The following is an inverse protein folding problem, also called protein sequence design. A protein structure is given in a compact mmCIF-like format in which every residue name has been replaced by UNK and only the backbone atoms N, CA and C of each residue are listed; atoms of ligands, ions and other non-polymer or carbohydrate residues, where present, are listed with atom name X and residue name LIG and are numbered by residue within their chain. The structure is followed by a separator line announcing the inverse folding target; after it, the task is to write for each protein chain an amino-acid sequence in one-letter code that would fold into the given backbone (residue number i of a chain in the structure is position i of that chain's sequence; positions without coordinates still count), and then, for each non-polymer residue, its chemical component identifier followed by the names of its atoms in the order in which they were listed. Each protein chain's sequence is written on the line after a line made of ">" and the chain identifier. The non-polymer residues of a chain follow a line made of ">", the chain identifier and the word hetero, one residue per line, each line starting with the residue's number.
data_IF_364312554407
#
_entry.id   IF_364312554407
#
_cell.length_a   1.000
_cell.length_b   1.000
_cell.length_c   1.000
_cell.angle_alpha   90.00
_cell.angle_beta   90.00
_cell.angle_gamma   90.00
#
_symmetry.space_group_name_H-M   'P 1'
#
loop_
_entity.id
_entity.type
_entity.pdbx_description
1 polymer ?
#
# COMPACT_ATOMS: atom_id res chain seq x y z
N UNK A 1 -34.66 -34.33 35.51
CA UNK A 1 -33.80 -34.94 36.36
C UNK A 1 -31.93 -34.14 36.12
N UNK A 2 -32.04 -33.17 35.89
CA UNK A 2 -31.95 -32.40 36.93
C UNK A 2 -31.05 -30.89 36.70
N UNK A 3 -31.28 -30.01 36.84
CA UNK A 3 -31.00 -28.84 35.92
C UNK A 3 -29.76 -28.46 37.48
N UNK A 4 -28.71 -27.80 36.98
CA UNK A 4 -27.43 -26.89 37.64
C UNK A 4 -27.47 -26.00 36.58
N UNK A 5 -28.17 -24.54 37.30
CA UNK A 5 -27.41 -23.17 37.50
C UNK A 5 -26.21 -22.78 37.72
N UNK A 6 -25.20 -22.52 37.76
CA UNK A 6 -23.87 -21.65 38.20
C UNK A 6 -24.05 -20.28 38.08
N UNK A 7 -24.61 -19.36 38.87
CA UNK A 7 -24.19 -18.25 38.60
C UNK A 7 -23.20 -17.34 38.18
N UNK A 8 -23.06 -16.30 37.56
CA UNK A 8 -22.69 -14.61 37.80
C UNK A 8 -21.69 -14.32 39.03
N UNK A 9 -20.53 -13.74 38.48
CA UNK A 9 -20.14 -13.04 39.11
C UNK A 9 -19.26 -11.50 38.45
N UNK A 10 -20.42 -10.70 38.20
CA UNK A 10 -20.06 -8.94 38.13
C UNK A 10 -19.05 -8.55 39.02
N UNK A 11 -17.24 -7.83 38.55
CA UNK A 11 -16.99 -7.28 39.03
C UNK A 11 -16.66 -5.88 38.06
N UNK A 12 -17.16 -5.15 39.22
CA UNK A 12 -17.47 -3.74 39.02
C UNK A 12 -16.02 -3.07 39.49
N UNK A 13 -14.68 -2.42 39.06
CA UNK A 13 -13.71 -1.20 39.33
C UNK A 13 -13.74 -0.10 38.96
N UNK A 14 -14.19 0.57 39.81
CA UNK A 14 -14.38 1.97 39.83
C UNK A 14 -13.49 2.95 39.09
N UNK A 15 -13.29 3.89 38.50
CA UNK A 15 -12.44 5.40 38.04
C UNK A 15 -11.67 5.61 39.42
N UNK A 16 -10.67 6.19 38.66
CA UNK A 16 -9.90 7.23 39.07
C UNK A 16 -9.06 8.40 37.97
N UNK A 17 -10.09 9.20 38.01
CA UNK A 17 -9.77 10.66 37.76
C UNK A 17 -8.55 11.67 38.29
N UNK A 18 -7.17 11.72 38.14
CA UNK A 18 -6.69 12.73 38.35
C UNK A 18 -6.32 14.30 37.13
N UNK A 19 -7.21 14.96 37.49
CA UNK A 19 -6.72 15.95 37.66
C UNK A 19 -5.74 16.91 38.31
N UNK A 20 -4.47 17.30 37.09
CA UNK A 20 -3.72 18.81 37.95
C UNK A 20 -3.06 19.51 36.76
N UNK A 21 -3.91 20.42 37.26
CA UNK A 21 -3.81 21.72 36.55
C UNK A 21 -2.20 22.53 36.97
N UNK A 22 -1.63 22.93 36.32
CA UNK A 22 -0.67 24.11 36.89
C UNK A 22 0.20 25.05 35.93
N UNK A 23 -0.94 26.41 35.69
CA UNK A 23 -0.35 27.43 35.21
C UNK A 23 1.40 27.83 35.32
N UNK A 24 2.08 28.52 34.66
CA UNK A 24 3.32 29.77 34.99
C UNK A 24 3.44 30.33 33.59
N UNK A 25 2.92 31.34 33.36
CA UNK A 25 3.54 32.85 32.73
C UNK A 25 5.17 32.84 33.01
N UNK A 26 6.04 32.68 32.48
CA UNK A 26 6.93 34.08 32.33
C UNK A 26 7.38 34.56 31.17
N UNK A 27 7.22 35.89 30.90
CA UNK A 27 7.77 36.67 29.96
C UNK A 27 9.11 37.32 30.35
N UNK A 28 10.33 37.61 29.57
CA UNK A 28 10.99 37.82 29.67
C UNK A 28 12.10 38.37 28.32
N UNK A 29 11.71 39.55 28.15
CA UNK A 29 12.71 39.76 26.57
C UNK A 29 14.44 40.62 26.86
N UNK A 30 15.14 40.43 26.34
CA UNK A 30 16.27 41.26 26.49
C UNK A 30 16.81 40.92 25.00
N UNK A 31 17.11 42.04 24.19
CA UNK A 31 17.99 41.84 23.30
C UNK A 31 19.27 42.14 23.52
N UNK A 32 20.37 40.82 22.81
CA UNK A 32 21.72 41.41 22.41
C UNK A 32 22.07 40.64 20.97
N UNK A 33 22.54 41.62 19.86
CA UNK A 33 23.02 41.37 18.68
C UNK A 33 24.34 41.26 19.01
N UNK A 34 25.38 40.34 18.71
CA UNK A 34 26.40 40.21 17.92
C UNK A 34 26.51 38.92 16.50
N UNK A 35 26.83 39.98 15.81
CA UNK A 35 27.90 39.47 14.28
C UNK A 35 28.96 38.09 14.59
N UNK A 36 28.55 36.93 14.07
CA UNK A 36 30.28 36.22 13.75
C UNK A 36 29.69 34.92 12.81
N UNK A 37 29.74 35.50 11.66
CA UNK A 37 30.01 34.91 10.67
C UNK A 37 30.25 32.51 10.23
N UNK A 38 29.29 31.96 10.23
CA UNK A 38 29.45 30.69 10.45
C UNK A 38 29.02 30.21 9.13
N UNK A 39 29.95 29.59 8.22
CA UNK A 39 29.85 29.14 7.32
C UNK A 39 28.37 27.92 7.34
N UNK A 40 27.61 28.00 6.71
CA UNK A 40 26.80 26.88 6.84
C UNK A 40 27.14 25.83 5.59
N UNK A 41 27.22 24.78 6.10
CA UNK A 41 27.32 23.82 4.68
C UNK A 41 25.72 23.36 5.04
N UNK A 42 24.96 23.56 4.03
CA UNK A 42 23.81 22.99 3.83
C UNK A 42 23.96 21.75 3.30
N UNK A 43 23.90 20.67 4.08
CA UNK A 43 23.39 19.50 3.43
C UNK A 43 22.33 19.87 3.01
N UNK A 44 22.36 19.38 1.31
CA UNK A 44 21.06 19.33 0.59
C UNK A 44 21.10 18.01 0.93
N UNK A 45 19.90 17.57 1.29
CA UNK A 45 19.04 16.62 1.41
C UNK A 45 18.27 16.67 0.18
N UNK A 46 18.65 15.85 -0.74
CA UNK A 46 18.54 15.15 -1.88
C UNK A 46 16.76 14.61 -1.86
N UNK A 47 16.08 15.92 -2.21
CA UNK A 47 14.82 14.99 -2.58
C UNK A 47 14.81 14.65 -3.60
N UNK A 48 14.26 13.00 -2.92
CA UNK A 48 14.06 12.03 -4.01
C UNK A 48 13.10 12.49 -4.71
N UNK A 49 13.67 12.13 -6.16
CA UNK A 49 13.20 12.65 -7.40
C UNK A 49 11.33 11.71 -7.21
N UNK A 50 10.26 12.19 -7.94
CA UNK A 50 8.87 11.42 -7.74
C UNK A 50 9.56 10.09 -9.02
N UNK A 51 9.20 9.08 -7.92
CA UNK A 51 9.51 7.74 -9.42
C UNK A 51 8.06 7.77 -10.63
N UNK A 52 8.24 8.33 -11.82
CA UNK A 52 7.87 8.55 -12.62
C UNK A 52 6.27 7.19 -12.67
N UNK A 53 4.94 7.66 -13.03
CA UNK A 53 4.02 6.13 -13.32
C UNK A 53 4.60 5.49 -14.04
N UNK A 54 4.27 4.11 -13.74
CA UNK A 54 3.96 3.21 -14.74
C UNK A 54 3.39 3.69 -15.78
N UNK A 55 3.91 3.68 -17.20
CA UNK A 55 3.36 3.91 -18.36
C UNK A 55 2.32 2.53 -18.79
N UNK A 56 1.06 3.12 -18.63
CA UNK A 56 -0.12 1.81 -19.13
C UNK A 56 -0.39 2.11 -20.30
N UNK A 57 0.73 1.49 -21.11
CA UNK A 57 0.12 1.49 -22.72
C UNK A 57 -1.10 0.83 -23.08
N UNK A 58 -1.78 1.35 -23.49
CA UNK A 58 -2.91 1.06 -24.37
C UNK A 58 -2.71 0.43 -25.63
N UNK A 59 -2.67 -1.12 -26.05
CA UNK A 59 -1.86 -1.52 -26.87
C UNK A 59 -3.81 -1.66 -27.69
N UNK A 60 -3.70 -2.31 -28.80
CA UNK A 60 -5.11 -2.34 -29.16
C UNK A 60 -5.47 -3.82 -28.94
N UNK A 61 -6.49 -4.23 -27.87
CA UNK A 61 -6.42 -5.31 -27.33
C UNK A 61 -7.14 -6.55 -27.88
N UNK A 62 -6.55 -7.61 -28.82
CA UNK A 62 -7.46 -8.67 -28.53
C UNK A 62 -8.10 -9.26 -27.53
N UNK A 63 -8.71 -8.40 -26.95
CA UNK A 63 -9.84 -8.78 -26.30
C UNK A 63 -10.77 -10.23 -26.81
N UNK A 64 -11.15 -11.53 -26.39
CA UNK A 64 -11.90 -12.18 -27.24
C UNK A 64 -13.37 -11.23 -27.34
N UNK A 65 -13.29 -11.20 -28.40
CA UNK A 65 -14.73 -10.55 -29.13
C UNK A 65 -15.85 -11.14 -28.12
N UNK A 66 -16.19 -9.66 -27.17
CA UNK A 66 -17.61 -9.52 -26.47
C UNK A 66 -16.98 -9.29 -25.09
N UNK A 67 -15.55 -9.98 -24.64
CA UNK A 67 -15.74 -8.80 -23.41
C UNK A 67 -15.60 -7.69 -22.76
N UNK A 68 -16.36 -7.67 -21.63
CA UNK A 68 -16.66 -6.40 -21.24
C UNK A 68 -15.60 -6.29 -20.26
N UNK A 69 -14.52 -4.95 -19.99
CA UNK A 69 -14.19 -4.93 -18.93
C UNK A 69 -14.99 -4.84 -17.54
N UNK A 70 -14.53 -5.06 -16.58
CA UNK A 70 -15.47 -5.05 -15.29
C UNK A 70 -14.51 -3.57 -14.67
N UNK A 71 -15.76 -3.00 -14.53
CA UNK A 71 -15.97 -1.34 -14.05
C UNK A 71 -15.21 -1.62 -12.51
N UNK A 72 -14.40 -0.47 -12.58
CA UNK A 72 -13.77 -0.65 -10.93
C UNK A 72 -14.43 0.58 -10.28
N UNK A 73 -14.50 -0.04 -8.98
CA UNK A 73 -15.92 1.21 -7.60
C UNK A 73 -15.22 2.78 -8.00
N UNK A 74 -15.96 3.45 -8.05
CA UNK A 74 -15.58 5.08 -7.80
C UNK A 74 -13.99 5.47 -6.86
N UNK A 75 -14.50 4.84 -5.85
CA UNK A 75 -12.98 5.27 -4.74
C UNK A 75 -12.10 4.11 -4.75
N UNK A 76 -12.17 2.91 -5.38
CA UNK A 76 -10.96 2.16 -5.44
C UNK A 76 -9.53 2.76 -5.73
N UNK A 77 -8.53 2.10 -4.76
CA UNK A 77 -7.38 2.36 -4.47
C UNK A 77 -6.64 0.99 -3.90
N UNK A 78 -5.39 1.00 -3.98
CA UNK A 78 -4.51 -0.51 -3.98
C UNK A 78 -3.37 0.21 -3.55
N UNK A 79 -3.16 0.03 -2.26
CA UNK A 79 -1.53 0.76 -1.69
C UNK A 79 -0.52 -0.24 -1.09
N UNK A 80 0.52 -0.28 -1.25
CA UNK A 80 1.16 -0.88 -0.24
C UNK A 80 1.06 0.12 1.20
N UNK A 81 1.08 -0.67 2.28
CA UNK A 81 0.40 -1.10 3.54
C UNK A 81 1.81 -0.66 4.87
N UNK A 82 2.85 -1.49 3.91
CA UNK A 82 4.15 -1.77 5.48
C UNK A 82 5.23 -1.00 4.51
N UNK A 83 5.10 -0.41 3.44
CA UNK A 83 6.60 -0.31 2.13
C UNK A 83 6.29 1.31 1.86
N UNK A 84 7.00 1.97 1.88
CA UNK A 84 7.47 3.08 1.06
C UNK A 84 8.35 3.56 0.16
N UNK A 85 8.08 4.58 -0.47
CA UNK A 85 9.31 4.96 -1.80
C UNK A 85 10.63 4.95 -1.16
N UNK A 86 11.60 4.66 -1.21
CA UNK A 86 12.96 4.85 -0.92
C UNK A 86 13.68 4.01 0.16
N UNK A 87 12.52 3.61 0.59
CA UNK A 87 12.66 1.89 1.91
C UNK A 87 13.94 1.51 1.43
N UNK A 88 14.82 1.20 2.85
CA UNK A 88 15.76 0.14 2.78
C UNK A 88 15.17 -1.16 3.44
N UNK A 89 15.23 -2.19 2.87
CA UNK A 89 14.95 -3.27 3.61
C UNK A 89 15.89 -4.77 3.31
N UNK A 90 15.78 -5.82 3.77
CA UNK A 90 16.39 -6.56 3.38
C UNK A 90 15.73 -7.94 2.65
N UNK A 91 15.96 -9.31 2.12
CA UNK A 91 15.67 -10.07 1.74
C UNK A 91 15.39 -10.97 2.75
N UNK A 92 14.49 -11.65 2.90
CA UNK A 92 12.60 -11.66 1.79
C UNK A 92 12.13 -10.60 2.26
N UNK A 93 11.30 -9.09 1.37
CA UNK A 93 10.44 -8.94 1.31
C UNK A 93 9.46 -8.67 2.05
N UNK A 94 8.98 -8.90 3.14
CA UNK A 94 7.58 -8.73 3.03
C UNK A 94 6.89 -7.56 2.50
N UNK A 95 6.07 -7.77 2.10
CA UNK A 95 4.57 -6.94 0.95
C UNK A 95 3.43 -7.32 1.67
N UNK A 96 2.80 -5.96 2.08
CA UNK A 96 1.13 -6.19 2.91
C UNK A 96 0.93 -5.15 1.88
N UNK A 97 -0.69 -5.76 1.37
CA UNK A 97 -1.12 -4.97 0.18
C UNK A 97 -2.60 -4.71 1.06
N UNK A 98 -2.78 -3.37 0.61
CA UNK A 98 -4.05 -2.16 0.65
C UNK A 98 -4.98 -2.65 0.25
N UNK A 99 -6.37 -2.72 -0.11
CA UNK A 99 -7.62 -2.01 -0.86
C UNK A 99 -8.43 -1.08 -0.10
N UNK A 100 -8.75 -0.19 -0.85
CA UNK A 100 -9.98 0.58 -0.69
C UNK A 100 -11.10 0.47 -1.52
N UNK A 101 -12.08 0.68 -1.52
CA UNK A 101 -13.34 0.78 -2.12
C UNK A 101 -13.75 -0.16 -2.69
N UNK A 102 -13.10 -1.36 -2.60
CA UNK A 102 -13.23 -2.54 -3.57
C UNK A 102 -13.06 -3.48 -2.56
N UNK A 103 -13.90 -5.08 -2.67
CA UNK A 103 -13.49 -6.42 -1.85
C UNK A 103 -12.40 -6.95 -2.70
N UNK A 104 -11.73 -7.79 -1.79
CA UNK A 104 -10.69 -9.02 -2.60
C UNK A 104 -11.62 -10.27 -2.54
N UNK A 105 -11.65 -10.64 -4.14
CA UNK A 105 -12.07 -12.04 -4.16
C UNK A 105 -11.36 -12.94 -4.85
N UNK A 106 -10.74 -14.03 -5.03
CA UNK A 106 -9.98 -15.07 -5.47
C UNK A 106 -10.17 -15.13 -7.23
N UNK A 107 -9.36 -15.24 -8.09
CA UNK A 107 -9.84 -15.45 -9.07
C UNK A 107 -10.65 -16.42 -9.68
N UNK A 108 -11.35 -16.20 -11.00
CA UNK A 108 -11.96 -17.08 -11.10
C UNK A 108 -13.54 -16.89 -11.12
N UNK A 109 -13.59 -15.60 -9.58
CA UNK A 109 -14.96 -15.63 -8.74
C UNK A 109 -15.26 -13.79 -9.51
N UNK A 110 -16.13 -14.10 -10.13
CA UNK A 110 -17.38 -13.11 -10.61
C UNK A 110 -18.32 -12.64 -9.67
N UNK A 111 -17.98 -11.17 -8.99
CA UNK A 111 -18.34 -10.57 -8.11
C UNK A 111 -17.89 -9.07 -8.50
N UNK A 112 -19.10 -8.66 -8.56
CA UNK A 112 -18.96 -7.04 -8.52
C UNK A 112 -18.45 -5.66 -7.85
N UNK A 113 -17.58 -5.29 -7.85
CA UNK A 113 -17.07 -4.76 -6.75
C UNK A 113 -15.11 -5.15 -5.99
N UNK A 114 -15.29 -6.62 -6.73
CA UNK A 114 -14.20 -7.57 -6.18
C UNK A 114 -13.05 -7.61 -7.18
N UNK A 115 -11.33 -7.80 -6.73
CA UNK A 115 -10.89 -8.58 -7.52
C UNK A 115 -9.86 -9.44 -6.94
N UNK A 116 -8.16 -9.24 -7.33
CA UNK A 116 -7.10 -9.96 -6.30
C UNK A 116 -6.36 -9.20 -7.09
N UNK A 117 -5.31 -9.13 -5.97
CA UNK A 117 -3.84 -8.70 -6.37
C UNK A 117 -3.05 -9.75 -7.42
N UNK A 118 -2.33 -8.32 -7.97
CA UNK A 118 -0.61 -8.83 -8.35
C UNK A 118 0.19 -7.89 -7.98
N UNK A 119 1.21 -8.59 -7.79
CA UNK A 119 2.52 -7.46 -7.58
C UNK A 119 3.25 -7.30 -8.52
N UNK A 120 3.74 -5.90 -9.19
CA UNK A 120 4.79 -5.82 -10.23
C UNK A 120 6.10 -5.31 -9.62
N UNK A 121 6.94 -6.27 -9.90
CA UNK A 121 8.81 -6.40 -9.73
C UNK A 121 9.61 -5.72 -10.79
N UNK A 122 9.76 -4.55 -11.02
CA UNK A 122 10.44 -3.79 -12.17
C UNK A 122 9.59 -4.18 -13.48
N UNK A 123 8.66 -3.93 -13.41
CA UNK A 123 7.85 -3.72 -14.90
C UNK A 123 8.01 -2.24 -15.42
N UNK A 124 8.28 -2.13 -16.30
CA UNK A 124 8.33 -0.56 -16.85
C UNK A 124 6.73 -0.34 -17.36
N UNK A 125 6.43 -1.17 -17.79
CA UNK A 125 4.53 -0.90 -18.54
C UNK A 125 3.71 -2.32 -18.36
N UNK A 126 2.93 -1.85 -18.39
CA UNK A 126 1.46 -3.02 -18.30
C UNK A 126 0.56 -2.70 -19.06
N UNK A 127 -0.15 -3.96 -19.86
CA UNK A 127 -1.52 -3.77 -20.82
C UNK A 127 -2.27 -4.00 -20.30
N UNK A 128 -3.26 -3.09 -19.79
CA UNK A 128 -4.44 -2.94 -19.21
C UNK A 128 -5.37 -3.50 -20.10
N UNK A 129 -4.81 -4.35 -21.44
CA UNK A 129 -6.37 -4.52 -22.03
C UNK A 129 -5.99 -5.87 -22.18
N UNK A 130 -5.04 -6.83 -21.73
CA UNK A 130 -5.11 -7.86 -21.76
C UNK A 130 -4.96 -8.96 -20.59
N UNK A 131 -5.03 -9.77 -20.19
CA UNK A 131 -4.77 -11.16 -18.95
C UNK A 131 -3.48 -10.87 -18.25
N UNK A 132 -3.27 -10.36 -17.61
CA UNK A 132 -1.65 -10.08 -16.53
C UNK A 132 -0.99 -10.74 -16.57
N UNK A 133 -0.05 -11.48 -16.97
CA UNK A 133 0.66 -12.74 -16.84
C UNK A 133 1.21 -13.05 -15.45
N UNK A 134 1.85 -13.90 -15.45
CA UNK A 134 1.95 -15.03 -13.72
C UNK A 134 3.40 -15.18 -14.44
N UNK A 135 4.20 -14.72 -13.46
CA UNK A 135 5.70 -14.86 -13.62
C UNK A 135 6.55 -14.21 -12.58
N UNK A 136 7.83 -14.31 -12.56
CA UNK A 136 8.32 -13.32 -11.37
C UNK A 136 8.47 -11.99 -11.57
N UNK A 137 8.30 -10.96 -12.07
CA UNK A 137 8.00 -9.91 -12.26
C UNK A 137 6.64 -9.58 -12.36
N UNK A 138 5.50 -10.55 -12.63
CA UNK A 138 4.13 -10.29 -12.01
C UNK A 138 3.67 -11.58 -11.55
N UNK A 139 3.95 -10.63 -9.81
CA UNK A 139 3.38 -12.08 -8.77
C UNK A 139 1.77 -12.20 -8.34
N UNK A 140 1.52 -13.56 -8.54
CA UNK A 140 -0.46 -13.35 -8.87
C UNK A 140 -0.74 -13.83 -7.50
N UNK A 141 -1.75 -13.17 -6.78
CA UNK A 141 -2.33 -13.86 -5.37
C UNK A 141 -3.91 -14.16 -5.50
N UNK A 142 -3.81 -15.29 -6.45
CA UNK A 142 -5.05 -15.40 -7.36
C UNK A 142 -6.11 -15.97 -5.83
N UNK A 143 -6.08 -16.75 -4.46
CA UNK A 143 -6.15 -16.88 -3.58
C UNK A 143 -7.02 -15.84 -3.03
N UNK A 144 -6.87 -14.63 -2.68
CA UNK A 144 -7.10 -13.68 -2.24
C UNK A 144 -6.26 -13.04 -0.84
N UNK A 145 -4.82 -13.34 -1.70
CA UNK A 145 -3.92 -12.98 -0.68
C UNK A 145 -3.55 -11.63 -0.58
N UNK A 146 -3.56 -11.60 0.64
CA UNK A 146 -3.24 -9.72 1.26
C UNK A 146 -2.10 -9.18 1.49
N UNK A 147 -1.16 -10.22 1.73
CA UNK A 147 0.51 -9.94 1.66
C UNK A 147 1.54 -11.58 1.09
N UNK A 148 2.61 -11.42 1.18
CA UNK A 148 3.46 -11.83 0.84
C UNK A 148 4.92 -11.58 1.45
N UNK A 149 5.99 -12.93 0.72
CA UNK A 149 7.19 -12.59 1.03
C UNK A 149 7.69 -12.92 -0.10
N UNK A 150 8.59 -11.88 -0.82
CA UNK A 150 9.69 -12.19 -2.08
C UNK A 150 10.58 -11.82 -1.56
N UNK A 151 11.71 -12.95 -2.11
CA UNK A 151 13.32 -13.04 -2.51
C UNK A 151 13.66 -12.12 -3.42
N UNK A 152 14.21 -11.23 -3.18
CA UNK A 152 15.06 -10.20 -4.21
C UNK A 152 16.40 -9.95 -4.17
N UNK A 153 16.87 -10.10 -5.20
CA UNK A 153 18.74 -9.58 -4.48
C UNK A 153 19.32 -8.40 -4.63
N UNK A 154 20.00 -8.22 -3.85
CA UNK A 154 20.26 -6.76 -3.30
C UNK A 154 20.67 -5.92 -4.18
N UNK A 155 20.19 -5.11 -4.38
CA UNK A 155 20.01 -3.67 -5.01
C UNK A 155 18.81 -2.88 -5.05
N UNK A 156 18.84 -1.73 -6.15
CA UNK A 156 17.51 -1.23 -6.36
C UNK A 156 16.08 -1.98 -7.10
N UNK A 157 14.94 -1.90 -6.98
CA UNK A 157 14.06 -2.29 -7.22
C UNK A 157 12.82 -1.59 -7.31
N UNK A 158 12.13 -1.81 -8.47
CA UNK A 158 10.77 -1.02 -8.28
C UNK A 158 9.86 -2.13 -8.19
N UNK A 159 8.40 -1.71 -7.44
CA UNK A 159 7.38 -2.70 -6.65
C UNK A 159 5.92 -1.68 -7.25
N UNK A 160 5.04 -2.65 -7.65
CA UNK A 160 4.01 -1.47 -7.61
C UNK A 160 2.75 -2.83 -7.73
N UNK A 161 1.32 -2.31 -7.41
CA UNK A 161 0.13 -3.30 -6.92
C UNK A 161 -0.81 -2.80 -8.24
N UNK A 162 -1.63 -4.11 -8.72
CA UNK A 162 -2.69 -3.77 -9.10
C UNK A 162 -3.66 -4.54 -9.12
N UNK A 163 -5.12 -4.24 -9.20
CA UNK A 163 -5.96 -5.45 -9.28
C UNK A 163 -6.28 -5.90 -10.34
N UNK A 164 -6.66 -6.62 -10.48
CA UNK A 164 -7.22 -7.69 -11.66
C UNK A 164 -9.00 -8.30 -11.52
N UNK A 165 -9.58 -7.88 -12.26
CA UNK A 165 -11.00 -8.99 -12.13
C UNK A 165 -10.69 -10.23 -12.20
N UNK A 166 -11.58 -11.28 -12.20
CA UNK A 166 -11.70 -12.76 -12.35
C UNK A 166 -10.70 -13.80 -13.81
N UNK A 167 -10.76 -12.85 -14.54
CA UNK A 167 -10.04 -13.24 -15.72
C UNK A 167 -8.62 -12.47 -15.89
N UNK A 168 -7.79 -12.07 -14.91
CA UNK A 168 -6.78 -11.65 -14.68
C UNK A 168 -6.49 -9.91 -15.51
N UNK A 169 -7.49 -9.67 -16.11
CA UNK A 169 -7.72 -8.31 -16.76
C UNK A 169 -8.04 -7.31 -15.70
N UNK A 170 -7.12 -6.11 -15.59
CA UNK A 170 -7.43 -4.75 -14.74
C UNK A 170 -8.61 -4.01 -15.08
N UNK A 171 -8.95 -3.76 -13.91
CA UNK A 171 -10.46 -3.18 -13.94
C UNK A 171 -9.90 -1.42 -14.83
N UNK A 172 -11.45 -1.24 -15.30
CA UNK A 172 -11.89 0.03 -15.84
C UNK A 172 -12.60 1.11 -14.96
N UNK A 173 -12.02 2.13 -14.43
CA UNK A 173 -10.76 2.50 -14.51
C UNK A 173 -9.45 1.62 -13.67
N UNK A 174 -8.24 1.79 -14.25
CA UNK A 174 -7.47 0.82 -13.78
C UNK A 174 -7.00 0.86 -12.62
N UNK A 175 -7.19 0.18 -11.34
CA UNK A 175 -6.86 -0.04 -10.31
C UNK A 175 -5.41 -0.46 -9.88
N UNK A 176 -4.56 0.71 -10.10
CA UNK A 176 -3.03 0.38 -9.46
C UNK A 176 -2.45 1.71 -8.77
N UNK A 177 -1.70 1.27 -7.81
CA UNK A 177 -0.82 1.90 -6.83
C UNK A 177 -0.07 2.85 -7.24
N UNK A 178 0.67 3.86 -6.54
CA UNK A 178 2.07 4.52 -6.82
C UNK A 178 3.06 2.74 -6.89
N UNK A 179 3.72 3.60 -7.91
CA UNK A 179 4.98 2.83 -7.85
C UNK A 179 6.22 3.06 -6.72
N UNK A 180 6.82 2.37 -5.90
CA UNK A 180 7.42 2.70 -5.22
C UNK A 180 8.87 1.96 -5.68
N UNK A 181 10.36 2.84 -5.40
CA UNK A 181 11.39 2.30 -5.28
C UNK A 181 12.08 1.65 -4.02
N UNK A 182 12.58 0.81 -3.82
CA UNK A 182 12.98 0.06 -2.23
C UNK A 182 14.49 -0.43 -3.03
N UNK A 183 15.42 0.08 -1.88
CA UNK A 183 16.97 -0.52 -2.11
C UNK A 183 16.93 -1.80 -1.33
N UNK A 184 17.62 -3.11 -1.61
CA UNK A 184 17.68 -4.10 -0.68
C UNK A 184 18.76 -4.25 -0.18
N UNK A 185 19.02 -5.07 1.02
CA UNK A 185 20.66 -5.05 1.32
C UNK A 185 21.06 -6.31 1.18
#
# INVERSE_FOLDING_TARGET
>A
MTISLRAAQLGLVAAAMLVLTGCARHNHAAMHAMHHGGMHHGAMMAKAAPTAPVSITASTPTLASGYQKVAAAPEARVYFANLRNGATVTSPVKVVFGLAGMGVAPAGVEKAGTGHHHLLIDVAAVDANAPLPANDQFRHFGLGQTETSVELKPGTHTLQLIVADQNHIPHHPVVISERITITVK
#
